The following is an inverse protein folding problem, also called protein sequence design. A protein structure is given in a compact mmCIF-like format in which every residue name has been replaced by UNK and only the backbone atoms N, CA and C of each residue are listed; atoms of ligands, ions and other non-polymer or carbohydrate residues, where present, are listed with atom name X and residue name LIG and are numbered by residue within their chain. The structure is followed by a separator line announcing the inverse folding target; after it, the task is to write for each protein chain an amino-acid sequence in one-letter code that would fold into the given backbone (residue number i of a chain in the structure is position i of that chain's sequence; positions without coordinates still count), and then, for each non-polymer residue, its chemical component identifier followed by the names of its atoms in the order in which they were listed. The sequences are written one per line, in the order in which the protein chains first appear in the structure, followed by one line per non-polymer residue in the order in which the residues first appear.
data_IF_165628950033
#
_entry.id   IF_165628950033
#
_cell.length_a   1.000
_cell.length_b   1.000
_cell.length_c   1.000
_cell.angle_alpha   90.00
_cell.angle_beta   90.00
_cell.angle_gamma   90.00
#
_symmetry.space_group_name_H-M   'P 1'
#
loop_
_entity.id
_entity.type
_entity.pdbx_description
1 polymer ?
#
# COMPACT_ATOMS: atom_id res chain seq x y z
N UNK A 1 11.27 26.12 -9.80
CA UNK A 1 12.54 25.34 -10.81
C UNK A 1 12.03 24.11 -10.66
N UNK A 2 11.39 23.87 -12.04
CA UNK A 2 10.92 22.41 -12.12
C UNK A 2 12.77 21.81 -12.18
N UNK A 3 12.53 20.67 -11.75
CA UNK A 3 13.81 19.49 -11.59
C UNK A 3 13.44 18.84 -12.50
N UNK A 4 13.62 19.05 -13.94
CA UNK A 4 13.57 17.73 -14.32
C UNK A 4 14.01 16.43 -14.58
N UNK A 5 13.17 15.44 -14.30
CA UNK A 5 13.39 14.11 -14.43
C UNK A 5 14.18 13.29 -15.59
N UNK A 6 15.02 12.42 -14.77
CA UNK A 6 15.82 11.50 -15.99
C UNK A 6 14.70 10.63 -16.36
N UNK A 7 14.69 10.97 -17.80
CA UNK A 7 13.97 9.52 -18.79
C UNK A 7 14.61 8.66 -18.64
N UNK A 8 14.31 7.54 -17.85
CA UNK A 8 14.58 6.05 -18.28
C UNK A 8 13.64 5.19 -19.00
N UNK A 9 14.89 4.47 -19.65
CA UNK A 9 14.18 3.61 -20.30
C UNK A 9 13.33 2.58 -19.95
N UNK A 10 11.77 2.45 -20.56
CA UNK A 10 11.03 1.03 -19.82
C UNK A 10 10.64 0.99 -18.29
N UNK A 11 10.37 2.36 -17.61
CA UNK A 11 9.67 2.45 -16.40
C UNK A 11 8.56 3.53 -16.16
N UNK A 12 7.37 3.41 -16.18
CA UNK A 12 6.38 4.04 -15.56
C UNK A 12 6.42 4.85 -14.54
N UNK A 13 6.17 5.98 -14.66
CA UNK A 13 6.15 6.89 -13.20
C UNK A 13 4.76 7.49 -12.67
N UNK A 14 4.86 7.37 -11.35
CA UNK A 14 3.60 7.34 -10.63
C UNK A 14 4.26 8.63 -9.71
N UNK A 15 3.48 9.76 -9.94
CA UNK A 15 3.21 11.12 -9.07
C UNK A 15 2.41 10.83 -7.21
N UNK A 16 3.06 10.04 -5.97
CA UNK A 16 2.69 9.93 -5.20
C UNK A 16 2.59 11.34 -4.54
N UNK A 17 1.76 11.95 -4.17
CA UNK A 17 1.10 13.14 -3.24
C UNK A 17 0.80 12.72 -1.70
N UNK A 18 1.07 13.33 -0.40
CA UNK A 18 0.49 13.02 1.12
C UNK A 18 -0.88 13.30 0.88
N UNK A 19 -1.31 13.26 1.77
CA UNK A 19 -3.00 14.11 1.69
C UNK A 19 -2.67 14.93 2.22
N UNK A 20 -1.71 15.73 2.89
CA UNK A 20 -1.53 17.17 3.01
C UNK A 20 -0.67 17.93 2.00
N UNK A 21 -0.75 16.75 0.65
CA UNK A 21 0.21 18.01 -0.37
C UNK A 21 1.77 18.40 -0.29
N UNK A 22 2.19 17.95 0.80
CA UNK A 22 3.71 18.14 0.91
C UNK A 22 4.46 17.45 0.54
N UNK A 23 4.35 16.40 0.22
CA UNK A 23 5.63 15.42 -0.39
C UNK A 23 4.92 15.01 -1.91
N UNK A 24 5.60 15.39 -2.72
CA UNK A 24 5.18 14.96 -4.54
C UNK A 24 6.39 14.17 -5.11
N UNK A 25 6.64 12.49 -4.74
CA UNK A 25 7.46 11.62 -5.08
C UNK A 25 6.58 11.29 -6.60
N UNK A 26 8.26 11.17 -7.08
CA UNK A 26 8.57 10.54 -8.82
C UNK A 26 8.43 8.99 -8.05
N UNK A 27 7.49 7.74 -8.10
CA UNK A 27 7.88 6.38 -8.05
C UNK A 27 7.53 5.70 -9.15
N UNK A 28 8.64 4.64 -9.30
CA UNK A 28 8.99 3.86 -10.75
C UNK A 28 7.48 2.88 -10.00
N UNK A 29 6.49 2.90 -11.26
CA UNK A 29 5.97 1.24 -11.14
C UNK A 29 6.54 0.55 -12.22
N UNK A 30 6.97 -0.60 -11.53
CA UNK A 30 7.13 -1.71 -12.58
C UNK A 30 6.74 -3.55 -11.93
N UNK A 31 6.86 -4.22 -12.67
CA UNK A 31 6.14 -5.63 -12.17
C UNK A 31 4.91 -5.73 -10.89
N UNK A 32 3.86 -4.81 -11.50
CA UNK A 32 3.04 -4.08 -10.24
C UNK A 32 3.33 -3.94 -8.86
N UNK A 33 4.51 -3.66 -8.62
CA UNK A 33 5.17 -3.10 -7.54
C UNK A 33 5.85 -1.38 -7.68
N UNK A 34 5.91 -0.47 -6.46
CA UNK A 34 6.36 0.22 -6.30
C UNK A 34 8.17 0.14 -6.20
N UNK A 35 9.07 1.07 -6.78
CA UNK A 35 10.49 0.68 -6.58
C UNK A 35 10.89 2.51 -6.34
N UNK A 36 11.74 2.42 -4.96
CA UNK A 36 12.33 3.84 -4.73
C UNK A 36 13.64 3.28 -4.34
N UNK A 37 14.17 4.61 -4.55
CA UNK A 37 15.79 4.53 -3.61
C UNK A 37 15.73 4.90 -2.83
N UNK A 38 16.86 4.66 -1.63
CA UNK A 38 17.10 5.17 -0.32
C UNK A 38 16.91 6.87 0.09
N UNK A 39 17.45 7.72 -1.32
CA UNK A 39 17.67 9.25 -1.10
C UNK A 39 15.47 9.39 -1.31
N UNK A 40 14.80 8.64 -2.04
CA UNK A 40 13.52 9.02 -1.81
C UNK A 40 12.70 8.45 -1.43
N UNK A 41 12.98 7.81 0.03
CA UNK A 41 12.60 6.62 0.91
C UNK A 41 13.18 7.73 2.32
N UNK A 42 14.10 8.54 2.21
CA UNK A 42 14.60 9.31 2.96
C UNK A 42 13.58 10.82 2.75
N UNK A 43 13.35 10.94 1.66
CA UNK A 43 11.91 12.40 1.31
C UNK A 43 10.75 12.01 1.43
N UNK A 44 10.36 10.70 1.68
CA UNK A 44 8.88 9.97 1.88
C UNK A 44 8.73 10.12 3.52
N UNK A 45 9.36 9.71 4.13
CA UNK A 45 9.40 9.53 5.89
C UNK A 45 10.13 10.86 6.41
N UNK A 46 10.37 11.41 5.73
CA UNK A 46 11.06 13.14 5.86
C UNK A 46 12.26 12.72 7.14
N UNK A 47 13.33 11.96 6.60
CA UNK A 47 14.52 11.57 7.52
C UNK A 47 15.76 11.39 7.09
N UNK A 48 16.77 11.34 7.61
CA UNK A 48 18.19 11.09 6.26
C UNK A 48 18.66 9.73 5.54
N UNK A 49 18.51 9.86 4.54
CA UNK A 49 19.35 8.55 3.85
C UNK A 49 19.68 7.56 4.89
N UNK A 50 20.88 8.76 5.57
CA UNK A 50 21.79 7.65 6.06
C UNK A 50 21.14 6.62 7.56
N UNK A 51 19.86 6.71 8.07
CA UNK A 51 18.80 6.59 9.06
C UNK A 51 17.80 5.60 7.95
N UNK A 52 17.74 5.43 6.60
CA UNK A 52 17.14 4.62 5.37
C UNK A 52 18.21 3.46 5.43
N UNK A 53 19.33 3.43 5.23
CA UNK A 53 20.54 2.75 5.12
C UNK A 53 20.64 1.83 5.81
N UNK A 54 20.40 2.09 7.35
CA UNK A 54 21.02 1.43 8.60
C UNK A 54 19.83 0.65 8.61
N UNK A 55 18.50 1.64 8.49
CA UNK A 55 17.18 0.49 8.43
C UNK A 55 17.03 -1.00 7.53
N UNK A 56 17.78 -0.18 6.42
CA UNK A 56 17.40 -1.63 5.11
C UNK A 56 18.72 -2.73 5.72
N UNK A 57 20.17 -2.14 6.37
CA UNK A 57 20.89 -3.47 6.64
C UNK A 57 19.58 -4.07 8.14
N UNK A 58 19.40 -3.18 8.68
CA UNK A 58 19.04 -3.95 9.80
C UNK A 58 17.81 -5.15 9.17
N UNK A 59 17.02 -4.67 8.69
CA UNK A 59 15.49 -5.76 8.10
C UNK A 59 16.25 -6.83 6.95
N UNK A 60 17.80 -6.74 6.46
CA UNK A 60 18.29 -8.03 5.89
C UNK A 60 19.31 -9.04 7.22
N UNK A 61 19.86 -8.25 8.00
CA UNK A 61 20.72 -8.81 9.42
C UNK A 61 19.91 -9.78 10.07
N UNK A 62 18.11 -9.26 10.26
CA UNK A 62 17.10 -9.87 11.07
C UNK A 62 16.32 -10.93 10.25
N UNK A 63 16.92 -10.86 8.72
CA UNK A 63 16.18 -11.58 7.98
C UNK A 63 14.93 -11.85 7.59
N UNK A 64 13.96 -10.64 7.57
CA UNK A 64 12.75 -9.90 7.75
C UNK A 64 12.81 -10.04 5.97
N UNK A 65 13.65 -9.82 5.40
CA UNK A 65 13.42 -9.63 4.17
C UNK A 65 15.08 -10.13 2.91
N UNK A 66 14.94 -10.59 1.92
CA UNK A 66 15.90 -10.86 1.27
C UNK A 66 16.10 -9.68 0.04
N UNK A 67 17.65 -9.33 -0.09
CA UNK A 67 18.19 -8.64 -1.20
C UNK A 67 17.34 -8.88 -2.35
N UNK A 68 17.76 -10.14 -2.92
CA UNK A 68 17.27 -10.78 -4.13
C UNK A 68 15.91 -10.34 -4.32
N UNK A 69 15.01 -10.80 -3.36
CA UNK A 69 13.55 -10.77 -3.79
C UNK A 69 13.25 -8.57 -3.81
N UNK A 70 13.90 -8.12 -2.91
CA UNK A 70 13.70 -6.38 -2.63
C UNK A 70 14.51 -5.75 -3.43
N UNK A 71 15.43 -5.92 -3.62
CA UNK A 71 16.69 -4.93 -4.46
C UNK A 71 16.71 -5.52 -5.68
N UNK A 72 16.82 -4.20 -7.03
CA UNK A 72 17.10 -4.44 -8.20
C UNK A 72 18.22 -2.71 -8.37
N UNK A 73 19.31 -3.30 -9.48
CA UNK A 73 19.93 -1.74 -10.24
C UNK A 73 19.14 -1.63 -11.43
N UNK A 74 18.44 -0.42 -11.40
CA UNK A 74 18.59 0.28 -12.33
C UNK A 74 19.41 1.36 -12.87
N UNK A 75 19.44 1.04 -14.11
CA UNK A 75 20.73 2.11 -15.07
C UNK A 75 19.54 3.57 -15.21
N UNK A 76 20.14 4.56 -14.77
CA UNK A 76 19.76 5.96 -14.46
C UNK A 76 20.75 6.98 -15.60
N UNK A 77 19.88 7.44 -16.61
CA UNK A 77 20.64 8.19 -17.72
C UNK A 77 20.34 9.55 -17.14
N UNK A 78 21.18 10.36 -16.39
CA UNK A 78 21.11 12.08 -16.32
C UNK A 78 21.94 12.65 -17.36
N UNK A 79 21.60 13.90 -17.85
CA UNK A 79 21.86 14.98 -18.53
C UNK A 79 22.38 15.98 -17.30
N UNK A 80 23.76 15.39 -17.40
CA UNK A 80 25.04 16.69 -16.42
C UNK A 80 25.71 17.63 -17.46
N UNK A 81 25.01 18.77 -17.40
CA UNK A 81 25.72 20.07 -19.02
C UNK A 81 25.29 19.45 -19.78
N UNK A 82 26.20 19.01 -20.93
CA UNK A 82 26.13 18.51 -22.55
C UNK A 82 26.61 17.20 -21.95
N UNK A 83 26.94 16.23 -21.29
CA UNK A 83 27.38 14.92 -21.16
C UNK A 83 26.04 14.39 -20.66
N UNK A 84 25.75 13.25 -21.33
CA UNK A 84 24.73 11.93 -20.83
C UNK A 84 25.60 11.06 -19.69
N UNK A 85 25.27 10.85 -18.51
CA UNK A 85 25.91 10.33 -16.96
C UNK A 85 25.31 9.18 -17.11
N UNK A 86 25.56 7.86 -16.92
CA UNK A 86 24.94 6.81 -16.85
C UNK A 86 25.31 6.56 -15.42
N UNK A 87 24.43 5.92 -14.28
CA UNK A 87 24.58 5.44 -13.27
C UNK A 87 23.88 4.48 -13.00
N UNK A 88 23.97 3.84 -12.25
CA UNK A 88 23.22 2.48 -11.75
C UNK A 88 23.07 3.16 -10.34
N UNK A 89 21.62 2.80 -10.16
CA UNK A 89 21.21 3.37 -9.01
C UNK A 89 20.19 2.22 -8.21
N UNK A 90 20.25 1.99 -7.23
CA UNK A 90 19.69 0.98 -5.93
C UNK A 90 18.33 1.37 -5.28
N UNK A 91 17.40 0.39 -6.25
CA UNK A 91 16.60 0.55 -6.06
C UNK A 91 15.56 -0.84 -5.12
N UNK A 92 14.76 -0.15 -4.57
CA UNK A 92 13.82 -0.75 -3.25
C UNK A 92 12.59 -1.18 -3.65
N UNK A 93 11.70 -2.46 -3.13
CA UNK A 93 10.35 -2.27 -3.57
C UNK A 93 9.43 -1.88 -2.85
N UNK A 94 8.12 -2.04 -2.51
CA UNK A 94 7.11 -1.62 -1.74
C UNK A 94 7.16 -2.65 -0.51
N UNK A 95 7.77 -4.07 -0.73
CA UNK A 95 8.22 -4.55 0.82
C UNK A 95 9.32 -3.91 1.64
N UNK A 96 9.90 -3.13 1.01
CA UNK A 96 11.19 -2.90 1.72
C UNK A 96 10.59 -1.66 2.39
N UNK A 97 10.20 -0.68 1.14
CA UNK A 97 9.41 0.45 1.85
C UNK A 97 8.64 0.36 2.92
N UNK A 98 7.67 -0.70 3.35
CA UNK A 98 6.63 -1.16 4.03
C UNK A 98 7.20 -1.34 5.21
N UNK A 99 8.59 -2.37 5.51
CA UNK A 99 8.90 -2.48 6.72
C UNK A 99 10.32 -1.21 7.14
N UNK A 100 10.32 -0.64 5.96
CA UNK A 100 11.38 0.74 6.32
C UNK A 100 10.33 1.46 7.20
N UNK A 101 8.89 1.76 6.71
CA UNK A 101 7.86 2.97 7.16
C UNK A 101 7.52 2.80 8.78
N UNK A 102 7.69 1.19 9.33
CA UNK A 102 7.47 0.83 10.64
C UNK A 102 8.49 1.27 11.33
N UNK A 103 9.83 0.90 10.69
CA UNK A 103 10.84 1.64 11.90
C UNK A 103 11.79 2.78 12.34
N UNK A 104 11.33 3.97 10.87
CA UNK A 104 11.41 5.16 10.94
C UNK A 104 10.75 5.27 12.09
N UNK A 105 11.57 6.37 12.79
CA UNK A 105 10.93 7.44 14.04
C UNK A 105 11.03 8.99 13.22
N UNK A 106 9.45 9.08 12.76
CA UNK A 106 9.20 10.27 12.01
C UNK A 106 7.32 10.81 11.98
N UNK A 107 6.96 11.75 11.94
CA UNK A 107 5.68 12.32 12.04
C UNK A 107 4.65 11.71 11.11
N UNK A 108 5.42 11.65 9.94
CA UNK A 108 5.03 11.16 8.43
C UNK A 108 4.97 9.29 8.54
N UNK A 109 6.47 8.78 9.09
CA UNK A 109 5.99 7.29 9.36
C UNK A 109 5.29 7.18 10.31
N UNK A 110 4.50 7.54 11.67
CA UNK A 110 3.52 7.62 12.42
C UNK A 110 2.18 7.60 11.60
N UNK A 111 2.41 8.38 11.07
CA UNK A 111 0.79 8.28 10.09
C UNK A 111 0.53 7.16 9.43
N UNK A 112 1.74 6.98 8.33
CA UNK A 112 1.62 5.81 7.90
C UNK A 112 1.39 4.36 8.14
N UNK A 113 1.91 4.66 9.64
CA UNK A 113 1.62 3.23 10.79
C UNK A 113 0.31 3.02 10.79
N UNK A 114 -0.29 4.63 11.44
CA UNK A 114 -2.08 4.54 11.67
C UNK A 114 -2.70 4.26 10.32
N UNK A 115 -2.40 4.90 9.25
CA UNK A 115 -3.31 4.25 8.17
C UNK A 115 -3.14 3.04 7.45
N UNK A 116 -2.23 2.22 7.78
CA UNK A 116 -1.51 0.78 7.27
C UNK A 116 -2.49 -0.25 8.86
N UNK A 117 -2.44 0.71 9.90
CA UNK A 117 -3.17 -0.66 10.91
C UNK A 117 -4.69 -0.25 11.00
N UNK A 118 -5.46 0.74 10.05
CA UNK A 118 -6.84 1.24 10.10
C UNK A 118 -7.18 -0.10 9.11
N UNK A 119 -6.17 -0.15 7.58
CA UNK A 119 -6.49 -0.75 6.78
C UNK A 119 -6.30 -2.73 7.33
N UNK A 120 -5.19 -2.96 7.91
CA UNK A 120 -5.19 -3.73 8.84
C UNK A 120 -6.37 -4.39 8.94
N UNK A 121 -7.09 -3.82 9.99
CA UNK A 121 -8.25 -3.92 10.84
C UNK A 121 -9.15 -4.21 10.22
N UNK A 122 -9.36 -3.63 9.51
CA UNK A 122 -10.66 -3.46 7.82
C UNK A 122 -10.71 -4.65 7.51
N UNK A 123 -9.76 -5.16 6.90
CA UNK A 123 -9.15 -6.76 6.29
C UNK A 123 -9.53 -7.67 7.65
N UNK A 124 -8.76 -7.48 8.19
CA UNK A 124 -9.16 -8.90 9.82
C UNK A 124 -10.59 -9.26 9.81
N UNK A 125 -11.28 -7.53 9.72
CA UNK A 125 -12.74 -7.94 10.69
C UNK A 125 -13.46 -8.12 9.40
N UNK A 126 -13.66 -7.56 8.32
CA UNK A 126 -14.36 -8.02 7.13
C UNK A 126 -14.03 -9.02 6.03
N UNK A 127 -12.81 -9.43 6.33
CA UNK A 127 -12.45 -9.96 4.90
C UNK A 127 -12.46 -9.25 3.48
N UNK A 128 -12.05 -7.47 3.34
CA UNK A 128 -11.71 -7.08 2.37
C UNK A 128 -11.15 -5.79 2.74
N UNK A 129 -10.69 -5.10 1.92
CA UNK A 129 -10.47 -3.85 2.31
C UNK A 129 -10.57 -3.24 0.75
N UNK A 130 -11.36 -1.84 0.34
CA UNK A 130 -11.34 -0.97 -0.71
C UNK A 130 -10.88 0.39 -0.89
N UNK A 131 -10.66 1.04 -1.98
CA UNK A 131 -9.94 2.02 -1.91
C UNK A 131 -11.53 2.49 -3.33
N UNK A 132 -12.34 2.59 -2.20
CA UNK A 132 -13.47 3.85 -3.03
C UNK A 132 -13.16 4.25 -3.82
N UNK A 133 -12.48 5.49 -3.99
CA UNK A 133 -12.35 6.97 -4.57
C UNK A 133 -11.73 6.37 -5.75
N UNK A 134 -10.57 5.78 -5.38
CA UNK A 134 -9.65 5.03 -6.92
C UNK A 134 -10.28 4.04 -7.48
N UNK A 135 -11.56 3.37 -7.10
CA UNK A 135 -12.50 2.53 -8.38
C UNK A 135 -13.14 3.33 -8.46
N UNK A 136 -13.71 4.74 -7.78
CA UNK A 136 -15.07 5.04 -8.92
C UNK A 136 -14.26 5.90 -9.62
N UNK A 137 -12.92 6.57 -9.16
CA UNK A 137 -11.95 7.68 -10.41
C UNK A 137 -11.38 6.61 -11.01
N UNK A 138 -11.70 5.79 -12.40
CA UNK A 138 -10.73 5.17 -13.17
C UNK A 138 -9.73 6.25 -13.29
N UNK A 139 -8.27 5.83 -13.40
CA UNK A 139 -6.82 6.03 -13.99
C UNK A 139 -7.13 6.66 -15.37
N UNK A 140 -6.44 7.59 -15.97
CA UNK A 140 -6.78 8.25 -17.22
C UNK A 140 -6.59 7.42 -18.12
N UNK A 141 -7.06 7.35 -19.33
CA UNK A 141 -6.37 6.52 -20.37
C UNK A 141 -5.07 6.90 -20.61
N UNK A 142 -4.37 6.18 -21.32
CA UNK A 142 -2.71 6.11 -21.02
C UNK A 142 -2.01 6.36 -19.69
N UNK A 143 -2.84 6.39 -18.31
CA UNK A 143 -1.86 6.29 -17.32
C UNK A 143 -1.16 4.88 -16.89
N UNK A 144 0.12 5.15 -15.97
CA UNK A 144 0.87 3.75 -15.93
C UNK A 144 -0.16 2.97 -14.63
N UNK A 145 -0.99 3.53 -14.32
CA UNK A 145 -1.85 2.88 -12.92
C UNK A 145 -2.84 1.72 -13.76
N UNK A 146 -2.94 0.55 -13.77
CA UNK A 146 -4.24 -0.40 -13.98
C UNK A 146 -5.45 -0.04 -13.68
N UNK A 147 -6.41 0.04 -14.18
CA UNK A 147 -7.52 0.09 -14.03
C UNK A 147 -7.97 -1.07 -13.33
N UNK A 148 -8.04 -1.62 -12.25
CA UNK A 148 -8.69 -2.93 -11.25
C UNK A 148 -10.09 -2.58 -11.11
N UNK A 149 -10.95 -2.17 -12.06
CA UNK A 149 -12.26 -2.11 -11.57
C UNK A 149 -13.49 -3.38 -11.93
N UNK A 150 -12.85 -3.68 -13.40
CA UNK A 150 -12.95 -5.38 -13.98
C UNK A 150 -12.67 -6.37 -13.32
N UNK A 151 -11.37 -6.37 -12.64
CA UNK A 151 -11.14 -7.08 -11.80
C UNK A 151 -11.75 -7.53 -10.77
N UNK A 152 -12.29 -6.43 -10.00
CA UNK A 152 -13.09 -6.13 -8.64
C UNK A 152 -14.21 -6.92 -8.82
N UNK A 153 -15.27 -6.66 -10.49
CA UNK A 153 -15.95 -7.01 -10.59
C UNK A 153 -16.01 -8.86 -10.99
N UNK A 154 -15.23 -8.92 -11.55
CA UNK A 154 -14.96 -11.13 -11.42
C UNK A 154 -14.80 -11.40 -10.48
N UNK A 155 -14.22 -10.98 -9.31
CA UNK A 155 -13.76 -11.34 -7.94
C UNK A 155 -15.54 -11.72 -7.18
N UNK A 156 -16.25 -10.47 -7.23
CA UNK A 156 -17.44 -10.45 -6.75
C UNK A 156 -18.62 -11.08 -7.22
N UNK A 157 -18.17 -11.50 -9.04
CA UNK A 157 -19.85 -12.90 -9.63
C UNK A 157 -19.08 -13.91 -8.84
N UNK A 158 -18.05 -13.85 -8.73
CA UNK A 158 -17.28 -15.38 -8.40
C UNK A 158 -17.62 -15.90 -7.08
N UNK A 159 -17.39 -14.68 -6.06
CA UNK A 159 -17.78 -14.77 -4.49
C UNK A 159 -19.66 -14.94 -4.78
N UNK A 160 -20.70 -14.28 -5.42
CA UNK A 160 -22.06 -14.54 -5.60
C UNK A 160 -22.46 -15.54 -5.66
N UNK A 161 -21.56 -15.96 -6.74
CA UNK A 161 -21.73 -17.55 -7.68
C UNK A 161 -21.44 -18.83 -6.63
N UNK A 162 -20.46 -18.65 -5.62
CA UNK A 162 -20.23 -19.08 -4.34
C UNK A 162 -21.68 -20.10 -4.15
N UNK A 163 -21.94 -21.31 -4.26
CA UNK A 163 -23.48 -21.95 -3.93
C UNK A 163 -23.29 -22.26 -2.07
N UNK A 164 -22.03 -22.02 -1.23
CA UNK A 164 -21.28 -21.46 0.12
C UNK A 164 -22.20 -20.49 1.07
N UNK A 165 -23.01 -20.23 0.39
CA UNK A 165 -23.13 -19.25 1.13
C UNK A 165 -25.32 -19.50 0.90
N UNK A 166 -25.99 -20.74 1.54
CA UNK A 166 -27.36 -20.91 1.87
C UNK A 166 -27.94 -19.72 2.22
N UNK A 167 -29.19 -18.41 1.37
CA UNK A 167 -29.13 -17.85 1.95
C UNK A 167 -30.02 -17.90 3.24
N UNK A 168 -29.81 -17.71 4.97
CA UNK A 168 -30.83 -18.08 5.94
C UNK A 168 -29.96 -18.72 6.76
N UNK A 169 -28.64 -19.41 6.84
CA UNK A 169 -28.38 -19.88 8.02
C UNK A 169 -27.03 -19.25 8.82
N UNK A 170 -27.91 -18.34 9.79
CA UNK A 170 -27.36 -18.07 11.08
C UNK A 170 -27.79 -16.26 11.54
N UNK A 171 -29.31 -16.44 11.52
CA UNK A 171 -29.43 -15.14 12.47
C UNK A 171 -29.82 -16.34 13.84
N UNK A 172 -28.67 -15.44 14.67
CA UNK A 172 -29.31 -16.49 16.26
C UNK A 172 -30.77 -15.90 16.22
N UNK A 173 -31.55 -17.16 16.75
CA UNK A 173 -32.88 -17.02 17.47
C UNK A 173 -32.76 -16.03 18.37
N UNK A 174 -33.27 -14.81 18.23
CA UNK A 174 -33.31 -14.17 19.42
C UNK A 174 -34.81 -14.78 20.21
N UNK A 175 -33.86 -14.92 21.70
CA UNK A 175 -34.78 -15.46 22.94
C UNK A 175 -35.97 -15.29 22.69
N UNK A 176 -36.93 -16.27 22.53
CA UNK A 176 -38.50 -16.51 22.97
C UNK A 176 -38.23 -15.87 24.71
N UNK A 177 -38.31 -14.15 25.15
CA UNK A 177 -38.68 -14.16 26.47
C UNK A 177 -39.74 -15.56 26.64
N UNK A 178 -39.93 -15.69 27.93
CA UNK A 178 -40.27 -16.68 28.87
C UNK A 178 -41.31 -15.91 28.91
N UNK A 179 -43.14 -16.27 28.66
CA UNK A 179 -44.57 -16.19 28.92
C UNK A 179 -44.05 -15.95 30.46
N UNK A 180 -44.75 -14.67 31.15
CA UNK A 180 -45.19 -14.32 32.41
C UNK A 180 -45.56 -15.42 33.09
N UNK A 181 -45.65 -16.21 34.07
CA UNK A 181 -47.00 -17.38 34.61
C UNK A 181 -47.29 -16.30 35.51
N UNK A 182 -48.53 -15.41 35.16
CA UNK A 182 -49.31 -15.37 36.59
C UNK A 182 -49.56 -16.42 37.38
N UNK A 183 -49.27 -15.78 38.40
CA UNK A 183 -49.76 -16.85 40.24
C UNK A 183 -49.99 -15.52 40.48
N UNK A 184 -51.29 -14.99 40.91
CA UNK A 184 -52.25 -15.94 42.30
C UNK A 184 -51.76 -14.99 43.32
N UNK A 185 -52.83 -14.50 43.75
CA UNK A 185 -52.82 -13.94 45.25
C UNK A 185 -53.03 -15.21 46.10
N UNK A 186 -52.92 -14.83 47.38
CA UNK A 186 -53.05 -15.48 48.66
C UNK A 186 -52.31 -15.02 49.77
N UNK A 187 -53.00 -14.09 50.52
CA UNK A 187 -52.77 -13.76 51.98
C UNK A 187 -51.95 -12.74 51.92
#
# INVERSE_FOLDING_TARGET
MSKHLPSVAGGEFLLYQTEDGQVKLDVRLQDETIWLTQPLMAELFQTTQQNISQHIRNIFEEGELTSEATHKKFLSVRREGKRDVRRELDYYNLDMIISVGYRVKSLIATRFRIWATQRLKEYIVKGFVMDDERLKNPPVKGSAVPDYFDEMLARIRDIRASERRPCGANMPRSTQRPAAASHGRIF
#
